data_IF_577770714684
#
_entry.id   IF_577770714684
#
_cell.length_a   1.000
_cell.length_b   1.000
_cell.length_c   1.000
_cell.angle_alpha   90.00
_cell.angle_beta   90.00
_cell.angle_gamma   90.00
#
_symmetry.space_group_name_H-M   'P 1'
#
loop_
_entity.id
_entity.type
_entity.pdbx_description
1 polymer ?
#
# COMPACT_ATOMS: atom_id res chain seq x y z
N UNK A 1 159.45 62.62 -54.85
CA UNK A 1 159.32 61.40 -54.10
C UNK A 1 158.85 61.21 -52.60
N UNK A 2 159.60 61.58 -51.79
CA UNK A 2 159.18 61.55 -50.20
C UNK A 2 157.73 61.91 -49.58
N UNK A 3 157.47 62.97 -50.58
CA UNK A 3 156.22 63.75 -49.60
C UNK A 3 154.89 62.80 -50.32
N UNK A 4 155.09 62.45 -51.06
CA UNK A 4 153.67 61.27 -51.56
C UNK A 4 153.59 60.05 -50.96
N UNK A 5 154.90 59.51 -50.42
CA UNK A 5 154.98 58.59 -49.00
C UNK A 5 154.43 58.71 -48.03
N UNK A 6 154.56 60.06 -47.57
CA UNK A 6 154.00 60.60 -46.29
C UNK A 6 152.73 60.77 -46.20
N UNK A 7 152.03 61.01 -47.13
CA UNK A 7 150.67 61.32 -47.54
C UNK A 7 149.61 59.97 -47.73
N UNK A 8 150.56 59.16 -48.82
CA UNK A 8 149.64 58.10 -48.66
C UNK A 8 149.88 57.51 -46.97
N UNK A 9 151.07 57.18 -46.54
CA UNK A 9 150.83 56.87 -45.16
C UNK A 9 149.97 57.17 -44.19
N UNK A 10 149.60 58.55 -44.46
CA UNK A 10 148.38 59.27 -43.66
C UNK A 10 147.40 58.71 -44.34
N UNK A 11 146.65 58.86 -45.69
CA UNK A 11 145.73 58.28 -45.96
C UNK A 11 145.39 56.91 -45.36
N UNK A 12 146.54 56.10 -45.32
CA UNK A 12 146.17 54.53 -45.00
C UNK A 12 145.67 54.64 -43.51
N UNK A 13 146.29 55.23 -42.63
CA UNK A 13 145.48 55.27 -41.39
C UNK A 13 144.45 56.05 -40.86
N UNK A 14 144.30 56.75 -41.91
CA UNK A 14 143.00 57.56 -42.01
C UNK A 14 141.51 56.33 -42.33
N UNK A 15 142.42 55.93 -43.71
CA UNK A 15 141.16 54.69 -43.73
C UNK A 15 141.48 53.28 -42.83
N UNK A 16 142.28 52.82 -42.27
CA UNK A 16 142.33 52.10 -40.64
C UNK A 16 141.56 52.66 -39.86
N UNK A 17 140.97 53.94 -39.64
CA UNK A 17 140.67 54.50 -38.39
C UNK A 17 139.09 54.39 -38.52
N UNK A 18 139.24 55.00 -39.85
CA UNK A 18 137.26 54.80 -40.97
C UNK A 18 136.68 53.20 -40.71
N UNK A 19 137.69 52.27 -41.48
CA UNK A 19 137.46 50.89 -41.24
C UNK A 19 137.09 50.85 -39.92
N UNK A 20 138.09 50.60 -38.52
CA UNK A 20 137.52 50.48 -36.89
C UNK A 20 136.56 51.22 -36.74
N UNK A 21 136.13 52.22 -37.52
CA UNK A 21 134.95 52.88 -36.61
C UNK A 21 134.25 52.21 -37.47
N UNK A 22 133.93 51.78 -38.67
CA UNK A 22 132.85 51.23 -39.51
C UNK A 22 132.31 50.08 -38.75
N UNK A 23 133.62 49.47 -38.16
CA UNK A 23 133.41 47.94 -37.49
C UNK A 23 132.70 48.02 -35.99
N UNK A 24 133.06 49.01 -35.40
CA UNK A 24 132.23 49.70 -34.19
C UNK A 24 130.84 50.02 -34.69
N UNK A 25 130.83 50.63 -35.59
CA UNK A 25 129.05 50.68 -35.85
C UNK A 25 128.13 49.84 -36.46
N UNK A 26 128.91 49.16 -37.33
CA UNK A 26 128.50 47.45 -37.72
C UNK A 26 128.02 46.92 -35.94
N UNK A 27 129.22 46.42 -35.34
CA UNK A 27 129.36 45.96 -33.86
C UNK A 27 128.10 46.53 -33.08
N UNK A 28 127.65 47.81 -33.47
CA UNK A 28 126.43 48.71 -32.63
C UNK A 28 125.27 48.44 -33.09
N UNK A 29 125.41 48.40 -34.62
CA UNK A 29 123.85 47.93 -35.59
C UNK A 29 123.87 46.65 -34.65
N UNK A 30 124.46 45.66 -35.03
CA UNK A 30 124.10 43.96 -34.74
C UNK A 30 123.76 44.64 -33.17
N UNK A 31 124.33 45.16 -31.86
CA UNK A 31 123.28 44.88 -30.63
C UNK A 31 122.22 45.53 -30.83
N UNK A 32 122.16 47.02 -31.53
CA UNK A 32 120.89 47.43 -31.60
C UNK A 32 119.36 46.79 -32.16
N UNK A 33 119.87 45.63 -33.15
CA UNK A 33 119.27 44.47 -33.34
C UNK A 33 119.12 43.70 -32.89
N UNK A 34 119.82 43.33 -32.07
CA UNK A 34 119.23 42.51 -30.90
C UNK A 34 118.49 42.55 -29.75
N UNK A 35 118.89 44.26 -29.40
CA UNK A 35 118.05 44.27 -28.52
C UNK A 35 117.03 44.83 -28.58
N UNK A 36 116.51 45.10 -30.03
CA UNK A 36 115.08 45.68 -30.86
C UNK A 36 114.32 44.06 -30.83
N UNK A 37 115.16 42.89 -30.88
CA UNK A 37 114.70 41.82 -31.12
C UNK A 37 113.93 41.02 -30.09
N UNK A 38 114.54 41.43 -29.22
CA UNK A 38 114.03 40.94 -27.59
C UNK A 38 113.17 41.73 -27.15
N UNK A 39 113.26 43.30 -27.51
CA UNK A 39 112.24 43.93 -27.16
C UNK A 39 110.93 43.64 -27.86
N UNK A 40 110.70 43.08 -29.33
CA UNK A 40 109.54 43.07 -29.95
C UNK A 40 109.09 41.54 -29.52
N UNK A 41 109.71 40.88 -28.85
CA UNK A 41 109.48 39.52 -28.06
C UNK A 41 108.93 39.91 -26.83
N UNK A 42 109.33 40.59 -26.25
CA UNK A 42 108.89 41.19 -24.94
C UNK A 42 107.04 41.96 -25.21
N UNK A 43 107.51 42.54 -26.33
CA UNK A 43 105.94 43.20 -26.48
C UNK A 43 104.94 42.29 -27.27
N UNK A 44 105.03 41.19 -28.47
CA UNK A 44 104.42 40.08 -28.46
C UNK A 44 103.96 39.59 -27.31
N UNK A 45 104.87 38.86 -25.94
CA UNK A 45 104.68 38.20 -24.81
C UNK A 45 103.61 39.01 -23.84
N UNK A 46 103.48 40.40 -24.22
CA UNK A 46 102.70 41.44 -23.21
C UNK A 46 101.38 41.78 -23.93
N UNK A 47 100.86 41.69 -25.12
CA UNK A 47 100.30 41.34 -25.88
C UNK A 47 98.91 40.26 -25.40
N UNK A 48 100.52 38.94 -25.85
CA UNK A 48 99.51 37.76 -25.90
C UNK A 48 98.51 37.47 -24.01
N UNK A 49 99.63 38.10 -23.46
CA UNK A 49 99.30 38.04 -21.73
C UNK A 49 98.17 39.07 -21.28
N UNK A 50 97.84 39.67 -22.08
CA UNK A 50 96.61 41.61 -22.14
C UNK A 50 95.71 40.54 -22.56
N UNK A 51 95.95 40.15 -23.70
CA UNK A 51 94.47 38.99 -24.51
C UNK A 51 93.94 37.83 -23.25
N UNK A 52 95.02 37.25 -22.96
CA UNK A 52 94.65 36.30 -21.85
C UNK A 52 94.00 36.86 -20.50
N UNK A 53 94.46 37.89 -20.01
CA UNK A 53 93.35 38.40 -19.09
C UNK A 53 91.88 38.95 -19.38
N UNK A 54 91.97 39.19 -20.19
CA UNK A 54 90.63 40.24 -21.01
C UNK A 54 89.72 38.76 -21.61
N UNK A 55 90.01 37.53 -21.61
CA UNK A 55 89.19 35.81 -22.27
C UNK A 55 89.18 35.83 -20.74
N UNK A 56 89.74 35.77 -19.61
CA UNK A 56 89.90 35.03 -18.13
C UNK A 56 88.50 35.92 -17.35
N UNK A 57 88.88 37.73 -17.75
CA UNK A 57 87.85 38.30 -16.66
C UNK A 57 86.29 38.01 -17.67
N UNK A 58 85.94 37.71 -19.02
CA UNK A 58 85.06 37.32 -19.58
C UNK A 58 84.20 36.30 -19.11
N UNK A 59 85.29 34.96 -18.80
CA UNK A 59 84.66 33.85 -18.76
C UNK A 59 84.58 33.93 -17.14
N UNK A 60 85.70 34.98 -16.37
CA UNK A 60 84.54 35.19 -14.58
C UNK A 60 84.02 35.93 -14.66
N UNK A 61 83.10 36.39 -15.54
CA UNK A 61 81.71 37.05 -15.52
C UNK A 61 80.84 36.30 -15.98
N UNK A 62 80.95 35.51 -16.96
CA UNK A 62 79.92 34.64 -16.96
C UNK A 62 80.12 33.47 -15.98
N UNK A 63 80.56 32.87 -15.61
CA UNK A 63 80.70 31.84 -14.40
C UNK A 63 79.94 32.80 -13.30
N UNK A 64 80.09 33.85 -13.09
CA UNK A 64 79.24 34.47 -12.04
C UNK A 64 77.94 34.78 -12.54
N UNK A 65 77.79 35.00 -13.90
CA UNK A 65 76.33 34.75 -14.00
C UNK A 65 75.34 33.43 -13.81
N UNK A 66 76.50 32.16 -14.52
CA UNK A 66 75.84 30.96 -14.21
C UNK A 66 75.46 30.97 -12.66
N UNK A 67 76.38 31.01 -11.73
CA UNK A 67 75.73 31.47 -10.45
C UNK A 67 74.93 31.85 -10.06
N UNK A 68 74.93 32.68 -9.92
CA UNK A 68 73.38 33.72 -9.69
C UNK A 68 72.09 32.74 -10.33
N UNK A 69 72.45 32.40 -11.46
CA UNK A 69 70.89 31.45 -12.33
C UNK A 69 71.08 29.93 -11.49
N UNK A 70 71.78 29.67 -11.26
CA UNK A 70 71.78 28.26 -10.73
C UNK A 70 71.15 28.71 -9.10
N UNK A 71 71.61 29.60 -8.57
CA UNK A 71 70.88 30.15 -7.41
C UNK A 71 69.56 30.28 -6.92
N UNK A 72 69.19 31.04 -8.34
CA UNK A 72 68.06 31.51 -8.39
C UNK A 72 67.10 29.97 -8.62
N UNK A 73 67.37 29.25 -9.56
CA UNK A 73 66.63 27.52 -9.83
C UNK A 73 66.61 27.03 -8.66
N UNK A 74 68.06 27.29 -7.55
CA UNK A 74 68.21 25.94 -6.59
C UNK A 74 66.38 26.23 -5.55
N UNK A 75 66.33 28.08 -5.22
CA UNK A 75 65.00 28.50 -4.99
C UNK A 75 63.83 28.34 -5.49
N UNK A 76 63.57 28.77 -6.58
CA UNK A 76 62.25 28.30 -7.00
C UNK A 76 62.14 26.20 -7.16
N UNK A 77 63.30 25.79 -6.87
CA UNK A 77 62.61 24.23 -7.21
C UNK A 77 62.56 24.15 -5.42
N UNK A 78 63.50 24.65 -4.77
CA UNK A 78 62.53 24.48 -3.16
C UNK A 78 61.33 24.72 -2.85
N UNK A 79 60.73 26.11 -3.64
CA UNK A 79 59.58 26.86 -3.17
C UNK A 79 58.71 25.30 -3.58
N UNK A 80 58.87 24.90 -5.27
CA UNK A 80 58.17 23.66 -5.57
C UNK A 80 57.61 22.65 -4.86
N UNK A 81 59.04 22.26 -4.00
CA UNK A 81 59.06 20.68 -3.39
C UNK A 81 58.40 21.80 -2.10
N UNK A 82 57.77 22.54 -1.30
CA UNK A 82 57.10 22.74 -0.91
C UNK A 82 55.49 23.05 -1.30
N UNK A 83 55.31 23.17 -2.21
CA UNK A 83 53.66 23.42 -2.91
C UNK A 83 53.53 22.19 -2.86
N UNK A 84 54.84 21.24 -3.73
CA UNK A 84 54.09 19.74 -3.70
C UNK A 84 53.89 19.20 -2.65
N UNK A 85 54.46 19.40 -1.26
CA UNK A 85 54.33 18.66 0.01
C UNK A 85 53.07 19.27 1.05
N UNK A 86 52.30 20.62 0.09
CA UNK A 86 50.99 20.83 1.08
C UNK A 86 50.05 19.99 -0.23
N UNK A 87 50.08 20.16 -1.64
CA UNK A 87 49.44 19.68 -2.16
C UNK A 87 49.15 18.29 -1.81
N UNK A 88 49.53 17.32 -1.50
CA UNK A 88 49.96 16.07 -1.21
C UNK A 88 49.22 15.84 0.35
N UNK A 89 49.12 17.57 1.04
CA UNK A 89 48.45 17.25 2.28
C UNK A 89 47.19 16.99 2.16
N UNK A 90 47.12 18.50 1.67
CA UNK A 90 45.68 18.97 0.90
C UNK A 90 44.36 17.60 0.50
N UNK A 91 45.40 16.90 -0.51
CA UNK A 91 45.14 15.27 -1.07
C UNK A 91 44.70 14.45 -0.14
N UNK A 92 45.45 14.35 0.80
CA UNK A 92 45.15 13.50 2.03
C UNK A 92 43.60 13.89 2.90
N UNK A 93 44.23 15.05 3.39
CA UNK A 93 42.81 15.83 3.89
C UNK A 93 41.21 15.78 3.30
N UNK A 94 41.56 15.70 1.49
CA UNK A 94 39.97 15.74 0.95
C UNK A 94 39.77 14.00 1.14
N UNK A 95 40.71 12.99 0.44
CA UNK A 95 40.31 11.67 0.74
C UNK A 95 39.38 11.08 1.90
N UNK A 96 40.35 12.07 3.38
CA UNK A 96 39.74 11.61 4.62
C UNK A 96 38.47 12.13 4.93
N UNK A 97 38.04 13.46 4.06
CA UNK A 97 36.79 13.80 4.27
C UNK A 97 35.60 12.93 3.17
N UNK A 98 36.49 12.73 1.97
CA UNK A 98 35.44 11.73 1.23
C UNK A 98 34.99 10.28 2.00
N UNK A 99 36.05 9.79 2.50
CA UNK A 99 35.75 8.36 3.21
C UNK A 99 34.86 8.71 4.52
N UNK A 100 34.67 9.75 5.20
CA UNK A 100 34.10 10.22 6.28
C UNK A 100 32.15 10.22 5.36
N UNK A 101 32.53 11.24 4.61
CA UNK A 101 31.03 11.39 4.01
C UNK A 101 30.63 9.35 3.08
N UNK A 102 31.15 8.92 2.40
CA UNK A 102 31.20 7.68 2.11
C UNK A 102 30.22 6.88 3.23
N UNK A 103 31.08 7.10 4.29
CA UNK A 103 30.49 6.16 5.70
C UNK A 103 29.38 6.11 6.42
N UNK A 104 28.54 8.28 6.22
CA UNK A 104 27.68 8.84 6.26
C UNK A 104 26.52 8.05 5.78
N UNK A 105 26.69 8.30 4.05
CA UNK A 105 25.70 7.32 3.07
C UNK A 105 25.45 6.80 3.66
N UNK A 106 26.86 5.71 3.72
CA UNK A 106 26.16 3.93 4.02
C UNK A 106 25.52 3.36 4.88
N UNK A 107 25.53 4.33 6.22
CA UNK A 107 24.49 4.02 7.21
C UNK A 107 23.39 4.69 6.75
N UNK A 108 23.21 5.96 6.40
CA UNK A 108 21.94 6.24 6.15
C UNK A 108 21.41 5.50 5.00
N UNK A 109 22.05 5.06 3.94
CA UNK A 109 21.15 3.71 3.19
C UNK A 109 20.94 2.43 4.09
N UNK A 110 21.81 1.91 4.71
CA UNK A 110 20.88 0.93 5.76
C UNK A 110 19.91 1.05 6.54
N UNK A 111 19.69 2.57 6.93
CA UNK A 111 18.27 2.82 7.43
C UNK A 111 17.40 2.93 6.84
N UNK A 112 17.72 3.05 5.63
CA UNK A 112 16.47 3.35 4.58
C UNK A 112 15.65 2.21 4.54
N UNK A 113 17.14 1.57 3.77
CA UNK A 113 16.54 -0.34 3.34
C UNK A 113 16.19 -1.21 4.23
N UNK A 114 16.54 -0.45 5.96
CA UNK A 114 15.47 -1.42 7.26
C UNK A 114 14.18 -0.89 7.62
N UNK A 115 14.06 0.46 7.05
CA UNK A 115 12.78 1.49 6.93
C UNK A 115 11.81 0.70 5.37
N UNK A 116 12.69 0.46 4.67
CA UNK A 116 11.58 -0.42 3.77
C UNK A 116 11.22 -1.44 3.45
N UNK A 117 12.20 -2.21 3.66
CA UNK A 117 11.86 -3.41 4.03
C UNK A 117 10.60 -4.31 5.66
N UNK A 118 10.38 -3.23 6.28
CA UNK A 118 9.61 -3.23 7.58
C UNK A 118 8.43 -3.04 6.57
N UNK A 119 8.38 -1.81 5.98
CA UNK A 119 7.13 -1.74 5.39
C UNK A 119 6.40 -2.56 3.99
N UNK A 120 7.48 -3.48 3.44
CA UNK A 120 7.32 -4.09 2.35
C UNK A 120 6.72 -5.17 3.56
N UNK A 121 7.36 -5.98 4.44
CA UNK A 121 6.06 -7.19 5.10
C UNK A 121 4.98 -6.67 5.53
N UNK A 122 4.69 -5.00 6.11
CA UNK A 122 3.36 -5.30 6.66
C UNK A 122 2.43 -4.69 5.38
N UNK A 123 2.51 -4.66 3.95
CA UNK A 123 1.89 -5.13 2.98
C UNK A 123 2.01 -6.69 2.63
N UNK A 124 2.98 -7.07 2.54
CA UNK A 124 2.59 -8.60 2.42
C UNK A 124 1.58 -9.59 3.65
N UNK A 125 1.79 -9.06 5.04
CA UNK A 125 0.95 -9.30 5.66
C UNK A 125 -0.80 -9.27 5.16
N UNK A 126 -0.76 -7.80 4.96
CA UNK A 126 -2.26 -7.13 4.24
C UNK A 126 -2.90 -8.12 3.45
N UNK A 127 -2.06 -8.40 2.60
CA UNK A 127 -2.37 -8.98 0.59
C UNK A 127 -2.86 -10.48 1.55
N UNK A 128 -2.21 -11.29 2.35
CA UNK A 128 -2.42 -12.26 2.84
C UNK A 128 -4.25 -12.12 3.55
N UNK A 129 -4.36 -11.52 4.18
CA UNK A 129 -5.50 -10.72 5.00
C UNK A 129 -6.36 -11.30 4.28
N UNK A 130 -6.44 -9.55 2.99
CA UNK A 130 -7.35 -10.12 1.47
C UNK A 130 -7.36 -10.66 1.14
N UNK A 131 -6.51 -12.11 0.41
CA UNK A 131 -6.41 -13.33 -0.21
C UNK A 131 -7.62 -13.74 1.03
N UNK A 132 -7.31 -14.36 1.99
CA UNK A 132 -8.19 -14.72 2.91
C UNK A 132 -9.81 -14.68 3.36
N UNK A 133 -10.05 -13.15 2.83
CA UNK A 133 -11.20 -12.59 2.63
C UNK A 133 -11.88 -12.66 1.29
N UNK A 134 -11.30 -13.15 0.46
CA UNK A 134 -12.13 -12.97 -0.99
C UNK A 134 -12.43 -14.60 -0.98
N UNK A 135 -11.36 -15.61 -0.65
CA UNK A 135 -11.75 -16.84 -0.85
C UNK A 135 -13.15 -17.23 0.36
N UNK A 136 -12.82 -16.54 1.40
CA UNK A 136 -14.85 -16.76 2.14
C UNK A 136 -15.46 -15.36 1.71
N UNK A 137 -15.51 -14.27 0.57
CA UNK A 137 -16.95 -14.53 -0.25
C UNK A 137 -16.97 -15.48 -1.14
N UNK A 138 -16.00 -15.83 -1.95
CA UNK A 138 -16.13 -17.06 -3.02
C UNK A 138 -17.24 -18.00 -2.67
N UNK A 139 -16.95 -18.49 -1.55
CA UNK A 139 -17.58 -19.37 -0.41
C UNK A 139 -18.87 -19.38 -0.29
N UNK A 140 -19.33 -17.77 -0.18
CA UNK A 140 -20.93 -17.59 0.53
C UNK A 140 -21.76 -17.42 -0.75
N UNK A 141 -20.91 -16.98 -2.39
CA UNK A 141 -21.57 -16.77 -3.36
C UNK A 141 -21.37 -18.16 -3.80
N UNK A 142 -21.28 -19.00 -4.22
CA UNK A 142 -21.32 -20.48 -3.84
C UNK A 142 -22.14 -21.05 -3.52
N UNK A 143 -23.41 -20.65 -2.46
CA UNK A 143 -23.99 -20.97 -1.37
C UNK A 143 -25.17 -20.47 -1.85
N UNK A 144 -25.19 -19.36 -3.12
CA UNK A 144 -26.31 -18.45 -2.97
C UNK A 144 -26.81 -18.52 -3.97
N UNK A 145 -26.02 -19.39 -4.98
CA UNK A 145 -26.77 -20.11 -6.61
C UNK A 145 -27.80 -20.96 -6.23
N UNK A 146 -27.70 -21.86 -5.48
CA UNK A 146 -29.29 -22.92 -5.80
C UNK A 146 -30.54 -22.22 -5.28
N UNK A 147 -31.10 -22.79 -6.20
CA UNK A 147 -32.90 -22.15 -6.50
C UNK A 147 -33.38 -22.95 -5.64
N UNK A 148 -34.02 -21.54 -4.77
CA UNK A 148 -34.80 -21.86 -4.15
C UNK A 148 -36.27 -22.16 -5.06
N UNK A 149 -37.05 -23.40 -4.73
CA UNK A 149 -38.61 -23.54 -5.61
C UNK A 149 -39.40 -23.43 -4.41
N UNK A 150 -40.31 -22.35 -4.23
CA UNK A 150 -42.02 -22.15 -4.23
C UNK A 150 -42.59 -23.36 -3.89
N UNK A 151 -43.18 -23.67 -3.21
CA UNK A 151 -44.24 -24.76 -2.66
C UNK A 151 -45.41 -24.51 -2.38
N UNK A 152 -46.15 -24.39 -3.94
CA UNK A 152 -47.85 -24.41 -3.46
C UNK A 152 -48.54 -24.92 -2.76
N UNK A 153 -49.01 -24.38 -1.81
CA UNK A 153 -49.62 -25.56 -0.56
C UNK A 153 -51.17 -25.11 -0.24
N UNK A 154 -52.36 -25.22 -1.03
CA UNK A 154 -53.28 -25.04 -1.06
C UNK A 154 -53.80 -25.28 0.67
N UNK A 155 -54.35 -24.28 1.37
CA UNK A 155 -54.65 -24.27 2.63
C UNK A 155 -55.62 -23.74 3.25
N UNK A 156 -56.21 -23.48 4.30
CA UNK A 156 -56.98 -23.21 4.74
C UNK A 156 -57.28 -23.26 6.97
N UNK A 157 -57.80 -22.29 7.22
CA UNK A 157 -58.23 -22.33 8.52
C UNK A 157 -59.27 -23.11 9.75
N UNK A 158 -58.75 -24.28 10.48
CA UNK A 158 -59.23 -24.95 10.52
C UNK A 158 -59.74 -25.43 12.16
N UNK A 159 -58.96 -24.60 12.88
CA UNK A 159 -58.46 -25.22 14.69
C UNK A 159 -58.19 -24.30 15.21
N UNK A 160 -58.72 -23.87 16.24
CA UNK A 160 -58.55 -22.80 17.05
C UNK A 160 -57.70 -23.67 18.40
N UNK A 161 -56.42 -23.57 19.42
CA UNK A 161 -55.88 -23.55 20.31
C UNK A 161 -57.09 -23.95 21.44
N UNK A 162 -57.00 -25.51 21.91
CA UNK A 162 -56.96 -25.58 23.35
C UNK A 162 -56.48 -24.69 24.16
N UNK A 163 -54.96 -24.45 24.51
CA UNK A 163 -54.95 -23.55 25.58
C UNK A 163 -54.87 -22.00 25.20
N UNK A 164 -54.95 -21.79 24.23
CA UNK A 164 -55.27 -20.31 23.93
C UNK A 164 -56.08 -19.93 22.95
N UNK A 165 -58.02 -19.96 24.23
CA UNK A 165 -58.93 -19.87 23.61
C UNK A 165 -59.54 -18.70 24.50
N UNK A 166 -61.31 -18.41 24.03
CA UNK A 166 -61.85 -17.31 24.85
C UNK A 166 -61.92 -17.11 26.35
N UNK A 167 -61.89 -18.89 26.62
CA UNK A 167 -62.63 -18.92 28.02
C UNK A 167 -62.28 -20.51 28.22
N UNK A 168 -62.06 -21.03 29.59
CA UNK A 168 -61.50 -22.52 29.94
C UNK A 168 -62.43 -23.95 29.59
N UNK A 169 -63.71 -23.37 29.23
CA UNK A 169 -64.39 -24.20 28.62
C UNK A 169 -64.52 -24.13 26.89
N UNK A 170 -63.31 -23.78 26.14
CA UNK A 170 -62.97 -23.91 25.04
C UNK A 170 -64.56 -24.11 24.07
N UNK A 171 -65.23 -22.75 24.80
CA UNK A 171 -66.91 -22.56 24.28
C UNK A 171 -66.79 -22.52 22.51
N UNK A 172 -65.81 -22.39 21.91
CA UNK A 172 -65.74 -22.21 20.43
C UNK A 172 -65.16 -22.73 19.44
N UNK A 173 -64.71 -24.29 19.59
CA UNK A 173 -64.26 -24.94 19.63
C UNK A 173 -65.25 -26.41 18.79
N UNK A 174 -66.24 -26.22 18.69
CA UNK A 174 -67.22 -27.21 17.99
C UNK A 174 -67.65 -26.72 16.69
N UNK A 175 -68.27 -25.37 16.16
CA UNK A 175 -68.39 -24.55 15.40
C UNK A 175 -67.09 -23.20 14.93
N UNK A 176 -66.09 -23.71 14.57
CA UNK A 176 -65.54 -22.63 14.32
C UNK A 176 -65.98 -21.24 13.33
N UNK A 177 -66.87 -21.50 12.75
CA UNK A 177 -67.77 -20.24 11.59
C UNK A 177 -68.51 -19.66 12.48
N UNK A 178 -69.53 -20.31 13.41
CA UNK A 178 -70.79 -19.35 14.49
C UNK A 178 -70.42 -19.49 16.05
N UNK A 179 -69.60 -19.65 16.32
CA UNK A 179 -69.36 -19.76 18.01
C UNK A 179 -69.39 -18.70 18.12
N UNK A 180 -69.85 -18.35 19.44
CA UNK A 180 -69.99 -17.51 20.86
C UNK A 180 -69.08 -17.75 21.95
N UNK A 181 -68.60 -16.69 22.88
CA UNK A 181 -68.34 -17.22 24.32
C UNK A 181 -68.75 -16.86 25.29
N UNK A 182 -69.82 -17.95 25.79
CA UNK A 182 -70.67 -17.58 27.20
C UNK A 182 -70.39 -16.86 27.97
N UNK A 183 -68.82 -16.60 28.53
CA UNK A 183 -68.39 -15.99 29.33
C UNK A 183 -67.98 -14.64 29.22
N UNK A 184 -68.49 -14.02 28.76
CA UNK A 184 -68.49 -12.93 28.16
C UNK A 184 -67.05 -11.90 27.53
N UNK A 185 -65.90 -13.25 26.95
CA UNK A 185 -64.93 -12.98 26.52
C UNK A 185 -64.67 -12.84 25.37
N UNK A 186 -63.60 -11.77 24.89
CA UNK A 186 -63.04 -11.91 23.39
C UNK A 186 -62.90 -12.99 22.79
N UNK A 187 -63.78 -13.59 21.79
CA UNK A 187 -63.51 -14.60 20.81
C UNK A 187 -63.35 -14.27 18.95
N UNK A 188 -63.09 -15.23 18.70
CA UNK A 188 -62.96 -15.54 17.35
C UNK A 188 -63.99 -16.25 16.08
N UNK A 189 -63.53 -15.69 15.07
CA UNK A 189 -65.30 -16.38 14.34
C UNK A 189 -64.01 -16.63 12.76
N UNK A 190 -64.05 -17.86 12.50
CA UNK A 190 -63.20 -17.65 11.15
C UNK A 190 -63.93 -17.77 9.73
N UNK A 191 -64.56 -17.49 9.13
CA UNK A 191 -65.15 -16.88 7.73
C UNK A 191 -64.30 -17.57 6.61
N UNK A 192 -64.81 -17.93 5.60
CA UNK A 192 -64.40 -18.94 4.51
C UNK A 192 -63.16 -19.17 4.29
N UNK A 193 -62.59 -19.61 6.10
CA UNK A 193 -61.30 -20.66 6.44
C UNK A 193 -60.23 -19.65 5.83
N UNK A 194 -60.59 -18.48 5.26
CA UNK A 194 -59.27 -17.37 5.26
C UNK A 194 -59.57 -16.14 5.97
N UNK A 195 -60.69 -15.80 6.72
CA UNK A 195 -60.44 -14.55 7.10
C UNK A 195 -60.81 -15.14 8.71
N UNK A 196 -60.30 -14.39 9.78
CA UNK A 196 -60.47 -14.43 10.73
C UNK A 196 -60.78 -12.85 11.97
N UNK A 197 -62.02 -12.88 12.56
CA UNK A 197 -63.02 -12.22 12.64
C UNK A 197 -62.66 -11.99 14.33
N UNK A 198 -62.63 -10.96 15.00
CA UNK A 198 -61.88 -11.09 16.47
C UNK A 198 -62.98 -10.08 17.06
N UNK A 199 -63.96 -10.56 17.61
CA UNK A 199 -65.23 -10.08 18.71
C UNK A 199 -64.70 -9.68 19.88
N UNK A 200 -64.41 -8.53 20.11
CA UNK A 200 -63.54 -7.77 21.60
C UNK A 200 -64.68 -7.72 22.63
N UNK A 201 -64.22 -7.39 23.45
CA UNK A 201 -65.58 -6.89 25.14
C UNK A 201 -65.16 -6.25 25.09
N UNK A 202 -65.82 -5.34 26.37
CA UNK A 202 -65.48 -3.98 27.24
C UNK A 202 -64.33 -4.77 28.12
N UNK A 203 -63.39 -4.17 29.10
CA UNK A 203 -62.36 -4.31 29.36
C UNK A 203 -61.31 -5.49 29.31
N UNK A 204 -60.16 -4.65 28.85
CA UNK A 204 -58.92 -5.22 28.31
C UNK A 204 -58.34 -6.43 28.87
N UNK A 205 -58.65 -6.86 30.03
CA UNK A 205 -58.08 -7.88 30.35
C UNK A 205 -59.66 -9.36 30.10
N UNK A 206 -60.20 -9.13 29.49
CA UNK A 206 -61.72 -9.95 28.61
C UNK A 206 -61.23 -10.48 27.60
N UNK A 207 -60.04 -9.71 27.00
CA UNK A 207 -59.66 -10.25 25.40
C UNK A 207 -58.41 -10.79 25.57
N UNK A 208 -58.59 -12.43 25.04
CA UNK A 208 -57.66 -12.90 25.36
C UNK A 208 -56.61 -13.32 24.17
N UNK A 209 -55.78 -13.57 23.98
CA UNK A 209 -54.51 -13.89 22.67
C UNK A 209 -55.73 -15.28 22.10
N UNK A 210 -56.20 -15.29 20.93
CA UNK A 210 -56.20 -16.69 20.63
C UNK A 210 -55.42 -16.96 19.22
N UNK A 211 -55.36 -18.59 19.29
CA UNK A 211 -54.41 -18.95 18.49
C UNK A 211 -54.97 -19.88 17.63
N UNK A 212 -54.80 -19.59 16.07
CA UNK A 212 -55.40 -19.90 15.10
C UNK A 212 -54.78 -21.07 14.20
N UNK A 213 -54.79 -22.30 13.83
CA UNK A 213 -54.13 -22.86 12.86
C UNK A 213 -54.26 -23.10 11.86
N UNK A 214 -53.83 -23.14 10.95
CA UNK A 214 -53.80 -23.78 8.76
C UNK A 214 -54.19 -25.62 9.54
N UNK A 215 -54.55 -25.68 8.45
CA UNK A 215 -55.31 -27.41 8.18
C UNK A 215 -54.17 -27.99 7.76
N UNK A 216 -53.22 -28.23 7.06
CA UNK A 216 -52.15 -28.47 6.86
C UNK A 216 -50.65 -28.06 7.29
N UNK A 217 -49.95 -28.86 7.49
CA UNK A 217 -48.75 -28.62 7.92
C UNK A 217 -47.68 -28.60 6.76
N UNK A 218 -46.87 -27.99 6.49
CA UNK A 218 -45.52 -27.46 5.35
C UNK A 218 -44.79 -28.50 6.27
N UNK A 219 -44.71 -29.33 5.04
CA UNK A 219 -43.61 -30.60 5.24
C UNK A 219 -42.49 -30.79 4.73
N UNK A 220 -41.17 -31.14 5.64
CA UNK A 220 -39.97 -31.56 4.31
C UNK A 220 -40.47 -32.69 3.39
N UNK A 221 -39.71 -32.02 2.49
CA UNK A 221 -40.10 -32.62 0.96
C UNK A 221 -39.48 -34.04 0.98
N UNK A 222 -39.22 -35.24 0.96
CA UNK A 222 -38.45 -36.50 0.61
C UNK A 222 -37.65 -36.62 0.16
N UNK A 223 -37.45 -35.95 -1.24
CA UNK A 223 -36.48 -36.59 -2.38
C UNK A 223 -36.59 -35.30 -3.46
N UNK A 224 -35.93 -34.43 -2.87
CA UNK A 224 -35.16 -32.98 -3.86
C UNK A 224 -34.14 -33.02 -3.19
N UNK A 225 -32.97 -32.18 -4.56
CA UNK A 225 -31.42 -31.38 -4.87
C UNK A 225 -31.56 -30.28 -4.44
N UNK A 226 -33.21 -29.78 -4.40
CA UNK A 226 -33.32 -28.47 -4.21
C UNK A 226 -33.69 -27.68 -2.87
N UNK A 227 -33.65 -26.10 -2.70
CA UNK A 227 -34.19 -26.05 -1.50
C UNK A 227 -35.67 -25.52 -1.47
N UNK A 228 -36.65 -25.81 -0.62
CA UNK A 228 -38.23 -25.67 -0.82
C UNK A 228 -38.56 -24.37 0.48
N UNK A 229 -39.27 -23.69 -0.38
CA UNK A 229 -39.61 -22.58 0.33
C UNK A 229 -41.32 -22.72 0.20
N UNK A 230 -41.60 -22.60 1.52
CA UNK A 230 -43.63 -22.18 2.12
C UNK A 230 -43.28 -21.00 2.64
N UNK A 231 -44.49 -20.49 2.01
CA UNK A 231 -44.80 -18.91 2.69
C UNK A 231 -46.57 -19.11 2.33
N UNK A 232 -47.04 -18.01 3.78
CA UNK A 232 -48.09 -17.18 3.82
C UNK A 232 -48.11 -15.68 4.15
N UNK A 233 -48.96 -15.32 4.48
CA UNK A 233 -49.14 -13.90 4.56
C UNK A 233 -50.52 -13.62 5.26
N UNK A 234 -50.54 -12.58 6.33
CA UNK A 234 -51.79 -11.91 6.76
C UNK A 234 -51.94 -10.44 6.34
N UNK A 235 -52.77 -9.98 6.53
CA UNK A 235 -53.40 -8.64 6.51
C UNK A 235 -54.00 -8.15 7.62
N UNK A 236 -53.66 -6.74 8.65
CA UNK A 236 -54.74 -6.37 9.56
C UNK A 236 -55.77 -5.47 8.88
N UNK A 237 -56.78 -6.43 8.89
CA UNK A 237 -58.26 -5.58 8.76
C UNK A 237 -59.06 -4.65 9.02
N UNK A 238 -58.82 -4.65 11.06
CA UNK A 238 -59.49 -3.68 11.72
C UNK A 238 -58.66 -3.80 13.23
N UNK A 239 -58.63 -2.67 13.70
CA UNK A 239 -58.92 -3.32 15.21
C UNK A 239 -59.58 -2.62 16.31
N UNK A 240 -60.18 -3.16 17.74
CA UNK A 240 -60.94 -2.75 18.55
C UNK A 240 -60.64 -1.36 19.12
N UNK A 241 -61.01 -0.57 18.89
CA UNK A 241 -60.92 0.77 19.61
C UNK A 241 -60.85 0.43 21.14
N UNK A 242 -59.50 1.83 21.39
CA UNK A 242 -58.96 1.73 22.74
C UNK A 242 -58.44 0.32 23.46
N UNK A 243 -57.89 -0.69 22.40
CA UNK A 243 -57.82 -1.82 23.15
C UNK A 243 -56.00 -1.62 22.48
N UNK A 244 -55.11 -2.62 22.81
CA UNK A 244 -54.05 -3.36 22.51
C UNK A 244 -54.27 -4.20 21.49
N UNK A 245 -54.26 -3.74 20.39
CA UNK A 245 -53.58 -4.80 19.12
C UNK A 245 -52.78 -5.68 19.09
N UNK A 246 -53.17 -7.16 19.21
CA UNK A 246 -51.70 -7.80 18.73
C UNK A 246 -51.92 -9.13 17.48
N UNK A 247 -51.17 -9.25 17.02
CA UNK A 247 -51.02 -10.11 15.53
C UNK A 247 -49.44 -10.56 15.89
N UNK A 248 -49.44 -12.13 16.19
CA UNK A 248 -48.71 -12.74 15.44
C UNK A 248 -48.49 -14.02 14.21
N UNK A 249 -47.63 -13.93 13.67
CA UNK A 249 -47.62 -14.83 12.61
C UNK A 249 -46.55 -16.15 12.80
N UNK A 250 -46.52 -17.55 12.56
CA UNK A 250 -45.51 -18.32 12.94
C UNK A 250 -45.86 -19.79 12.64
N UNK A 251 -44.86 -20.56 12.87
CA UNK A 251 -44.91 -21.91 12.52
C UNK A 251 -44.96 -22.83 14.00
N UNK A 252 -45.77 -23.67 13.92
CA UNK A 252 -46.19 -24.64 15.19
C UNK A 252 -45.13 -25.78 14.75
N UNK A 253 -43.85 -26.16 16.02
CA UNK A 253 -43.68 -27.43 16.01
C UNK A 253 -42.83 -27.55 17.29
N UNK A 254 -43.14 -29.05 17.93
CA UNK A 254 -42.80 -29.26 19.22
C UNK A 254 -42.94 -27.90 20.53
N UNK A 255 -43.74 -27.43 19.95
CA UNK A 255 -43.81 -25.90 20.75
C UNK A 255 -44.18 -25.04 19.82
N UNK A 256 -44.23 -23.18 19.80
CA UNK A 256 -44.47 -22.69 18.71
C UNK A 256 -43.21 -21.40 18.25
N UNK A 257 -43.48 -21.67 16.83
CA UNK A 257 -42.08 -20.43 16.49
C UNK A 257 -43.20 -18.87 16.16
N UNK A 258 -43.43 -18.60 17.28
CA UNK A 258 -44.13 -17.09 16.54
C UNK A 258 -43.41 -16.03 16.96
N UNK A 259 -43.21 -15.28 15.80
CA UNK A 259 -43.09 -13.76 15.56
C UNK A 259 -44.09 -12.87 15.95
N UNK A 260 -44.28 -11.70 16.58
CA UNK A 260 -44.66 -10.90 17.10
C UNK A 260 -44.68 -9.57 16.21
N UNK A 261 -46.22 -9.79 15.30
CA UNK A 261 -45.87 -8.93 13.98
C UNK A 261 -47.16 -7.89 14.34
N UNK A 262 -46.85 -6.46 14.69
CA UNK A 262 -47.23 -5.10 14.48
C UNK A 262 -48.89 -5.01 15.40
N UNK A 263 -49.23 -4.21 15.13
CA UNK A 263 -50.22 -3.44 15.52
C UNK A 263 -51.39 -2.28 14.35
N UNK A 264 -50.88 -2.22 12.98
CA UNK A 264 -51.43 -1.53 12.20
C UNK A 264 -52.61 -2.27 11.04
N UNK A 265 -53.06 -1.64 11.08
CA UNK A 265 -54.27 -1.41 10.01
C UNK A 265 -53.83 -1.46 8.81
N UNK A 266 -54.03 -2.14 8.00
CA UNK A 266 -53.90 -2.18 6.43
C UNK A 266 -52.54 -3.35 6.16
N UNK A 267 -51.48 -2.87 7.56
CA UNK A 267 -49.91 -4.03 7.35
C UNK A 267 -49.99 -5.61 6.94
N UNK A 268 -49.25 -5.59 6.01
CA UNK A 268 -49.22 -7.12 5.31
C UNK A 268 -48.44 -7.95 6.13
N UNK A 269 -48.07 -9.06 6.62
CA UNK A 269 -47.05 -9.65 7.41
C UNK A 269 -47.06 -10.76 6.80
N UNK A 270 -46.07 -11.81 6.78
CA UNK A 270 -45.70 -12.90 5.85
C UNK A 270 -44.13 -13.79 6.91
N UNK A 271 -44.56 -15.22 6.74
CA UNK A 271 -43.55 -16.13 6.96
C UNK A 271 -43.33 -17.08 6.49
N UNK A 272 -42.15 -17.05 5.82
CA UNK A 272 -41.49 -17.88 5.17
C UNK A 272 -40.68 -18.87 5.93
N UNK A 273 -40.67 -20.30 5.34
CA UNK A 273 -40.04 -21.65 5.48
C UNK A 273 -39.22 -22.29 4.23
N UNK A 274 -38.07 -22.40 5.02
CA UNK A 274 -37.04 -23.08 3.99
C UNK A 274 -36.63 -24.14 4.34
N UNK A 275 -36.98 -25.03 3.60
CA UNK A 275 -36.08 -26.56 3.72
C UNK A 275 -34.44 -26.34 2.90
N UNK A 276 -33.96 -26.78 3.81
CA UNK A 276 -32.14 -27.03 2.94
C UNK A 276 -32.32 -28.19 2.33
N UNK A 277 -31.18 -28.05 0.90
CA UNK A 277 -31.17 -29.15 0.17
C UNK A 277 -30.95 -30.64 0.85
N UNK A 278 -31.94 -31.79 0.58
CA UNK A 278 -30.63 -33.10 0.95
C UNK A 278 -29.32 -33.19 1.05
N UNK A 279 -28.97 -32.81 0.61
CA UNK A 279 -27.44 -32.78 0.34
C UNK A 279 -26.66 -31.96 1.69
N UNK A 280 -27.58 -31.62 2.16
CA UNK A 280 -27.37 -30.41 3.36
C UNK A 280 -27.70 -31.00 4.71
N UNK A 281 -27.62 -32.20 4.89
CA UNK A 281 -27.68 -32.90 5.83
C UNK A 281 -27.65 -32.00 7.07
N UNK A 282 -26.62 -31.51 7.10
CA UNK A 282 -26.56 -30.62 8.59
C UNK A 282 -27.07 -29.41 8.33
N UNK A 283 -27.57 -28.73 7.68
CA UNK A 283 -28.10 -27.77 7.69
C UNK A 283 -29.45 -27.43 8.57
N UNK A 284 -30.36 -27.24 9.71
CA UNK A 284 -31.19 -27.44 10.08
C UNK A 284 -32.42 -26.26 9.04
N UNK A 285 -33.87 -26.68 9.06
CA UNK A 285 -34.73 -25.78 8.04
C UNK A 285 -34.51 -24.02 9.11
N UNK A 286 -35.09 -23.42 8.24
CA UNK A 286 -34.62 -22.08 8.79
C UNK A 286 -36.39 -21.39 8.43
N UNK A 287 -36.92 -20.18 9.16
CA UNK A 287 -37.74 -19.68 8.64
C UNK A 287 -37.45 -17.81 9.26
N UNK A 288 -38.09 -17.16 7.98
CA UNK A 288 -38.06 -15.76 8.55
C UNK A 288 -39.32 -15.00 7.86
N UNK A 289 -39.24 -13.38 8.30
CA UNK A 289 -40.43 -12.72 8.41
C UNK A 289 -40.65 -11.78 7.39
N UNK A 290 -41.91 -11.47 6.47
CA UNK A 290 -41.72 -10.20 6.03
C UNK A 290 -43.11 -9.21 6.36
N UNK A 291 -42.44 -8.03 6.09
CA UNK A 291 -43.47 -6.66 6.05
C UNK A 291 -43.55 -6.32 5.31
N UNK A 292 -45.19 -5.77 4.43
CA UNK A 292 -45.11 -4.93 3.53
C UNK A 292 -44.59 -5.43 2.29
N UNK A 293 -44.85 -6.70 2.07
CA UNK A 293 -43.65 -7.12 0.96
C UNK A 293 -41.75 -7.09 1.21
N UNK A 294 -41.57 -6.69 2.27
CA UNK A 294 -39.78 -6.50 2.33
C UNK A 294 -39.34 -7.77 3.64
N UNK A 295 -38.49 -8.29 3.50
CA UNK A 295 -37.80 -8.83 4.45
C UNK A 295 -37.46 -8.30 5.85
N UNK A 296 -37.98 -8.79 6.65
CA UNK A 296 -37.48 -7.68 7.97
C UNK A 296 -36.20 -8.38 8.85
N UNK A 297 -35.21 -7.36 7.98
CA UNK A 297 -33.85 -7.71 8.64
C UNK A 297 -33.38 -8.35 10.25
N UNK A 298 -32.27 -9.81 9.52
CA UNK A 298 -32.05 -9.99 11.18
C UNK A 298 -32.45 -11.14 11.79
N UNK A 299 -34.10 -11.95 11.06
CA UNK A 299 -34.29 -12.87 11.50
C UNK A 299 -34.61 -14.09 10.58
N UNK A 300 -33.18 -14.81 10.35
CA UNK A 300 -33.23 -15.83 9.96
C UNK A 300 -33.21 -16.75 11.49
N UNK A 301 -34.41 -17.26 12.17
CA UNK A 301 -34.01 -18.51 12.93
C UNK A 301 -33.60 -19.77 12.17
N UNK A 302 -33.18 -20.67 12.94
CA UNK A 302 -32.56 -21.36 12.76
C UNK A 302 -33.45 -22.53 13.54
N UNK A 303 -34.41 -23.45 13.09
CA UNK A 303 -34.68 -24.08 13.90
C UNK A 303 -34.26 -25.04 14.68
N UNK A 304 -34.41 -25.29 16.43
CA UNK A 304 -33.57 -25.99 16.97
C UNK A 304 -33.32 -27.56 17.22
N UNK A 305 -34.45 -28.21 15.97
CA UNK A 305 -34.82 -29.27 15.87
C UNK A 305 -35.08 -29.31 14.29
N UNK A 306 -34.72 -31.01 13.71
CA UNK A 306 -34.76 -31.21 12.54
C UNK A 306 -36.37 -31.72 12.23
N UNK A 307 -37.40 -30.63 12.06
CA UNK A 307 -38.40 -31.19 11.83
C UNK A 307 -39.12 -31.50 10.60
N UNK A 308 -39.82 -32.23 10.62
CA UNK A 308 -40.34 -32.52 9.20
C UNK A 308 -41.86 -31.77 9.06
N UNK A 309 -41.81 -31.24 10.02
CA UNK A 309 -43.72 -30.99 9.72
C UNK A 309 -44.03 -29.16 10.59
N UNK A 310 -44.18 -28.44 10.05
CA UNK A 310 -43.72 -27.12 10.44
C UNK A 310 -45.51 -26.53 10.44
N UNK A 311 -46.29 -26.52 11.31
CA UNK A 311 -47.80 -26.18 10.91
C UNK A 311 -47.91 -24.61 10.86
N UNK A 312 -48.47 -23.75 9.91
CA UNK A 312 -48.52 -22.32 10.30
C UNK A 312 -50.04 -22.12 11.03
N UNK A 313 -49.72 -20.83 11.77
CA UNK A 313 -50.81 -20.59 12.78
C UNK A 313 -50.84 -19.02 12.62
N UNK A 314 -51.64 -18.30 13.12
CA UNK A 314 -52.13 -16.72 13.30
C UNK A 314 -52.24 -16.94 15.15
N UNK A 315 -51.61 -15.69 15.50
CA UNK A 315 -52.29 -15.50 17.01
C UNK A 315 -52.53 -14.08 17.16
N UNK A 316 -54.22 -13.95 17.61
CA UNK A 316 -54.42 -12.65 17.25
C UNK A 316 -55.15 -12.14 18.55
N UNK A 317 -55.39 -10.51 19.49
CA UNK A 317 -55.85 -10.16 20.39
C UNK A 317 -56.41 -9.09 19.51
N UNK A 318 -57.38 -8.45 20.00
CA UNK A 318 -58.60 -7.44 19.27
C UNK A 318 -58.06 -7.11 18.14
N UNK A 319 -58.35 -7.97 17.24
CA UNK A 319 -58.16 -7.29 15.58
C UNK A 319 -58.77 -8.54 14.91
N UNK A 320 -59.11 -8.10 13.84
CA UNK A 320 -59.18 -9.09 12.57
C UNK A 320 -58.20 -9.36 11.70
N UNK A 321 -57.90 -9.98 10.92
CA UNK A 321 -57.21 -10.29 9.95
C UNK A 321 -57.66 -11.23 8.73
N UNK A 322 -56.94 -11.05 7.57
CA UNK A 322 -57.08 -12.04 7.00
C UNK A 322 -55.75 -12.78 6.41
N UNK A 323 -56.08 -13.83 5.87
CA UNK A 323 -54.81 -14.50 5.46
C UNK A 323 -54.68 -15.28 3.56
N UNK A 324 -53.28 -14.89 3.33
CA UNK A 324 -52.82 -15.57 2.05
C UNK A 324 -52.54 -16.31 2.28
N UNK A 325 -52.50 -17.61 1.92
CA UNK A 325 -52.06 -19.21 1.76
C UNK A 325 -51.35 -19.23 -0.04
N UNK A 326 -51.83 -18.54 -0.34
CA UNK A 326 -50.93 -18.47 -2.16
C UNK A 326 -52.26 -19.68 -2.70
N UNK A 327 -52.93 -19.75 -2.31
CA UNK A 327 -54.09 -20.58 -3.13
C UNK A 327 -54.07 -20.28 -4.50
N UNK A 328 -54.77 -18.58 -4.86
CA UNK A 328 -54.55 -17.84 -5.85
C UNK A 328 -54.11 -16.90 -6.05
N UNK A 329 -52.95 -17.24 -6.71
CA UNK A 329 -51.79 -16.32 -6.76
C UNK A 329 -51.99 -15.26 -8.15
N UNK A 330 -53.08 -16.11 -9.20
CA UNK A 330 -53.20 -14.51 -10.27
C UNK A 330 -54.17 -13.92 -9.66
N UNK A 331 -55.02 -14.28 -9.22
CA UNK A 331 -56.16 -12.98 -8.73
C UNK A 331 -55.69 -11.96 -7.27
N UNK A 332 -54.78 -12.93 -6.79
CA UNK A 332 -54.37 -12.47 -5.19
C UNK A 332 -52.91 -13.11 -4.50
N UNK A 333 -51.40 -12.30 -5.21
CA UNK A 333 -50.30 -12.81 -5.67
C UNK A 333 -50.33 -12.29 -3.93
N UNK A 334 -48.98 -12.47 -3.72
CA UNK A 334 -48.47 -12.40 -2.07
C UNK A 334 -47.62 -10.50 -2.26
N UNK A 335 -47.59 -9.89 -1.11
CA UNK A 335 -47.01 -9.06 -1.15
C UNK A 335 -45.73 -9.08 -1.33
N UNK A 336 -45.19 -10.12 -0.84
CA UNK A 336 -43.60 -10.54 -0.88
C UNK A 336 -43.54 -11.49 -2.57
N UNK A 337 -42.32 -10.56 -3.14
CA UNK A 337 -41.68 -11.42 -4.04
C UNK A 337 -41.00 -12.63 -3.99
N UNK A 338 -41.69 -13.76 -4.19
CA UNK A 338 -41.20 -15.34 -3.75
C UNK A 338 -40.63 -15.43 -4.89
N UNK A 339 -40.32 -14.70 -5.83
CA UNK A 339 -39.28 -14.99 -7.06
C UNK A 339 -37.97 -14.52 -6.72
N UNK A 340 -37.37 -13.23 -5.45
CA UNK A 340 -36.19 -13.23 -5.48
C UNK A 340 -35.34 -14.25 -4.83
N UNK A 341 -36.33 -15.18 -4.41
CA UNK A 341 -35.68 -16.08 -3.41
C UNK A 341 -35.46 -17.78 -5.26
N UNK A 342 -36.34 -17.77 -5.49
CA UNK A 342 -35.75 -18.62 -6.94
C UNK A 342 -34.79 -18.78 -8.08
#
# INVERSE_FOLDING_TARGET
MGQLKLKNKKLCKDVEEKDEKIKLFEENIKKLIEVNRVFFERIFQLNLKKNLAKEVKEKGQKIRSITVQLQEANQKNQSLMEDIDQLKLEKRNLIKDFKEKIHVINDQLKEVNTSSNKKINLIQNKVAELSDLVNYLDKLQNETDKPVHFVKLDNKLTSISTVKTCCKNTCINSNVSEGTCINNKGFVRIVDYLKVEYHSVEGKENNKKIIVFAQRPFNKPTNNSDQHLFYFEIQILEKAENQNCYVGIGLAYNGSYTRVVGSNVGDIYGCALVFPTINELKKLPFYFCTQNGNRINGNTYLLKEDGDSFRPFIKLRSCSVEINFGNDLENKPFCYDITKNI
#
